data_IF_656423550304
#
_entry.id   IF_656423550304
#
_cell.length_a   1.000
_cell.length_b   1.000
_cell.length_c   1.000
_cell.angle_alpha   90.00
_cell.angle_beta   90.00
_cell.angle_gamma   90.00
#
_symmetry.space_group_name_H-M   'P 1'
#
loop_
_entity.id
_entity.type
_entity.pdbx_description
1 polymer ?
#
# COMPACT_ATOMS: atom_id res chain seq x y z
N UNK A 1 11.68 -10.21 -13.46
CA UNK A 1 9.98 -10.41 -13.82
C UNK A 1 9.07 -9.74 -13.37
N UNK A 2 8.58 -9.49 -12.09
CA UNK A 2 7.55 -9.48 -11.32
C UNK A 2 7.66 -7.25 -11.35
N UNK A 3 8.98 -7.02 -11.59
CA UNK A 3 9.61 -5.31 -11.93
C UNK A 3 9.21 -5.23 -13.22
N UNK A 4 9.27 -5.55 -14.19
CA UNK A 4 9.23 -5.58 -15.38
C UNK A 4 8.04 -4.89 -15.94
N UNK A 5 7.69 -4.30 -17.05
CA UNK A 5 6.51 -3.77 -17.47
C UNK A 5 5.32 -4.44 -17.90
N UNK A 6 6.15 -5.99 -18.63
CA UNK A 6 5.16 -6.57 -18.85
C UNK A 6 4.35 -7.73 -17.93
N UNK A 7 5.09 -7.87 -16.44
CA UNK A 7 4.48 -8.34 -15.46
C UNK A 7 3.70 -7.76 -14.65
N UNK A 8 4.05 -6.12 -14.57
CA UNK A 8 3.41 -5.19 -13.87
C UNK A 8 2.03 -5.11 -15.05
N UNK A 9 1.50 -5.15 -16.22
CA UNK A 9 0.85 -4.80 -17.18
C UNK A 9 -0.60 -6.36 -16.64
N UNK A 10 -0.28 -7.66 -16.26
CA UNK A 10 -0.88 -8.42 -15.81
C UNK A 10 -1.91 -8.18 -14.68
N UNK A 11 -1.43 -6.77 -13.56
CA UNK A 11 -2.14 -6.78 -12.41
C UNK A 11 -3.68 -6.60 -12.61
N UNK A 12 -4.38 -5.55 -13.98
CA UNK A 12 -5.72 -5.41 -14.02
C UNK A 12 -5.99 -6.72 -14.67
N UNK A 13 -5.98 -7.71 -15.47
CA UNK A 13 -6.07 -9.48 -16.16
C UNK A 13 -6.91 -10.02 -14.97
N UNK A 14 -5.72 -10.11 -13.68
CA UNK A 14 -5.94 -10.67 -12.35
C UNK A 14 -6.41 -9.98 -11.22
N UNK A 15 -7.32 -8.61 -11.19
CA UNK A 15 -8.30 -7.60 -10.75
C UNK A 15 -7.05 -7.15 -9.13
N UNK A 16 -6.20 -7.04 -9.65
CA UNK A 16 -5.29 -6.39 -8.88
C UNK A 16 -4.57 -5.14 -9.39
N UNK A 17 -5.78 -3.82 -9.29
CA UNK A 17 -5.22 -2.81 -9.80
C UNK A 17 -4.34 -1.65 -9.00
N UNK A 18 -3.49 -2.03 -8.33
CA UNK A 18 -2.55 -1.06 -7.85
C UNK A 18 -1.41 -0.66 -8.93
N UNK A 19 -1.56 0.82 -8.59
CA UNK A 19 -0.72 1.28 -9.32
C UNK A 19 0.88 0.71 -9.74
N UNK A 20 1.37 0.72 -11.04
CA UNK A 20 2.70 0.45 -11.23
C UNK A 20 3.93 1.01 -10.51
N UNK A 21 4.73 0.06 -10.36
CA UNK A 21 6.03 1.01 -9.62
C UNK A 21 7.18 1.39 -10.93
N UNK A 22 7.25 0.69 -12.00
CA UNK A 22 7.52 0.83 -13.43
C UNK A 22 7.43 1.66 -13.96
N UNK A 23 7.70 2.58 -14.86
CA UNK A 23 7.48 3.42 -16.45
C UNK A 23 7.41 2.66 -17.08
N UNK A 24 6.53 2.41 -18.09
CA UNK A 24 6.51 2.06 -19.13
C UNK A 24 5.09 1.11 -19.12
N UNK A 25 4.53 0.83 -18.47
CA UNK A 25 2.94 -0.08 -18.30
C UNK A 25 1.70 1.08 -19.06
N UNK A 26 0.94 0.42 -19.26
CA UNK A 26 -0.14 1.27 -19.81
C UNK A 26 -1.09 1.07 -18.53
N UNK A 27 -1.78 2.72 -17.97
CA UNK A 27 -2.65 2.67 -17.00
C UNK A 27 -3.98 2.02 -16.74
N UNK A 28 -4.60 0.94 -16.34
CA UNK A 28 -5.90 0.70 -16.02
C UNK A 28 -7.02 2.08 -16.07
N UNK A 29 -6.82 2.59 -15.08
CA UNK A 29 -7.35 3.49 -14.63
C UNK A 29 -5.90 5.25 -14.36
N UNK A 30 -5.61 5.67 -14.98
CA UNK A 30 -4.94 6.73 -14.77
C UNK A 30 -5.43 7.68 -13.79
N UNK A 31 -6.92 7.91 -13.95
CA UNK A 31 -7.53 9.21 -13.18
C UNK A 31 -7.68 9.01 -11.64
N UNK A 32 -7.22 8.08 -11.07
CA UNK A 32 -7.19 7.21 -9.83
C UNK A 32 -6.11 7.64 -9.30
N UNK A 33 -4.73 7.62 -10.08
CA UNK A 33 -3.56 8.61 -9.44
C UNK A 33 -3.27 9.74 -9.62
N UNK A 34 -4.39 10.93 -9.81
CA UNK A 34 -4.63 12.36 -9.79
C UNK A 34 -4.87 12.35 -8.17
N UNK A 35 -3.92 12.52 -6.80
CA UNK A 35 -4.27 12.92 -5.75
C UNK A 35 -3.09 13.28 -5.32
N UNK A 36 -3.61 14.12 -3.80
CA UNK A 36 -2.32 14.65 -3.63
C UNK A 36 -1.85 13.79 -2.15
N UNK A 37 -0.97 12.75 -2.66
CA UNK A 37 0.10 11.77 -1.73
C UNK A 37 1.32 12.91 -1.10
N UNK A 38 1.49 12.65 0.44
CA UNK A 38 2.38 12.70 1.49
C UNK A 38 3.70 11.98 0.61
N UNK A 39 4.96 12.50 0.73
CA UNK A 39 6.48 12.08 0.82
C UNK A 39 6.16 10.78 1.30
N UNK A 40 6.23 9.70 1.56
CA UNK A 40 6.02 8.51 2.92
C UNK A 40 7.28 8.19 3.30
N UNK A 41 7.92 8.23 4.33
CA UNK A 41 9.05 7.85 4.43
C UNK A 41 8.84 6.62 5.27
N UNK A 42 9.24 5.71 4.40
CA UNK A 42 9.06 4.27 4.16
C UNK A 42 9.89 3.87 5.78
N UNK A 43 11.07 4.05 5.86
CA UNK A 43 12.10 3.59 6.72
C UNK A 43 11.96 3.85 8.26
N UNK A 44 11.24 5.15 8.82
CA UNK A 44 10.62 5.85 9.83
C UNK A 44 9.58 4.84 10.02
N UNK A 45 8.77 4.61 9.20
CA UNK A 45 7.70 3.97 9.45
C UNK A 45 7.67 2.89 9.75
N UNK A 46 8.53 1.58 9.15
CA UNK A 46 9.22 0.66 9.31
C UNK A 46 9.77 0.13 11.04
N UNK A 47 10.55 1.28 11.43
CA UNK A 47 11.11 1.12 12.42
C UNK A 47 10.06 1.94 13.38
N UNK A 48 9.33 2.64 13.61
CA UNK A 48 8.23 2.95 14.08
C UNK A 48 7.51 2.09 14.16
N UNK A 49 6.94 1.04 13.75
CA UNK A 49 5.66 0.35 13.35
C UNK A 49 5.49 -0.43 14.47
N UNK A 50 6.15 -0.87 15.80
CA UNK A 50 5.46 -1.16 16.95
C UNK A 50 4.75 -0.31 17.58
N UNK A 51 5.45 0.80 17.88
CA UNK A 51 4.52 1.92 18.88
C UNK A 51 3.39 2.25 18.22
N UNK A 52 3.51 2.57 17.54
CA UNK A 52 1.80 2.75 16.55
C UNK A 52 0.84 1.46 16.68
N UNK A 53 1.50 -0.16 16.52
CA UNK A 53 0.27 -1.42 16.93
C UNK A 53 -0.25 -0.75 18.28
N UNK A 54 1.20 -0.74 19.08
CA UNK A 54 1.23 -0.94 20.36
C UNK A 54 -0.52 0.19 20.98
N UNK A 55 -0.40 1.46 20.51
CA UNK A 55 -1.13 2.43 20.96
C UNK A 55 -2.48 2.22 20.03
N UNK A 56 -2.81 1.83 18.62
CA UNK A 56 -3.81 1.17 18.25
C UNK A 56 -4.29 0.67 18.95
N UNK A 57 -4.12 -0.78 19.50
CA UNK A 57 -4.51 -1.80 20.50
C UNK A 57 -4.83 -0.84 21.73
N UNK A 58 -4.14 -0.59 22.30
CA UNK A 58 -4.40 -0.06 23.68
C UNK A 58 -5.42 1.04 23.53
N UNK A 59 -5.63 2.22 23.02
CA UNK A 59 -6.53 3.06 23.29
C UNK A 59 -7.77 3.31 21.72
N UNK A 60 -7.58 2.38 21.38
CA UNK A 60 -8.58 2.31 20.18
C UNK A 60 -9.22 0.82 19.76
N UNK A 61 -8.82 -0.18 19.79
CA UNK A 61 -9.54 -0.88 19.14
C UNK A 61 -9.80 -1.67 20.89
N UNK A 62 -9.54 -1.62 22.23
CA UNK A 62 -9.35 -1.81 23.19
C UNK A 62 -8.92 -3.50 23.08
N UNK A 63 -8.10 -3.81 24.25
CA UNK A 63 -7.52 -4.92 23.82
C UNK A 63 -8.45 -6.16 24.41
N UNK A 64 -9.45 -5.97 24.54
CA UNK A 64 -10.47 -7.13 24.80
C UNK A 64 -11.01 -7.42 23.34
N UNK A 65 -11.05 -6.46 22.31
CA UNK A 65 -11.85 -6.63 21.37
C UNK A 65 -11.22 -7.80 20.03
N UNK A 66 -9.31 -7.69 20.35
CA UNK A 66 -8.35 -8.76 19.45
C UNK A 66 -8.34 -10.10 19.73
N UNK A 67 -9.36 -10.72 20.12
CA UNK A 67 -9.76 -12.39 20.35
C UNK A 67 -10.70 -12.60 20.15
N UNK A 68 -11.49 -12.50 18.72
CA UNK A 68 -12.65 -12.65 17.84
C UNK A 68 -11.99 -13.78 16.74
#
# INVERSE_FOLDING_TARGET
WAISPEGQSLGPIYHAYQAPTVNGVELSHPELLDVNLIDYNFIWAGENKTAFVDKFTNEIANAENLKQ
#
